data_IF_252452891570
#
_entry.id   IF_252452891570
#
_cell.length_a   1.000
_cell.length_b   1.000
_cell.length_c   1.000
_cell.angle_alpha   90.00
_cell.angle_beta   90.00
_cell.angle_gamma   90.00
#
_symmetry.space_group_name_H-M   'P 1'
#
loop_
_entity.id
_entity.type
_entity.pdbx_description
1 polymer ?
#
# COMPACT_ATOMS: atom_id res chain seq x y z
N UNK A 1 19.38 -29.35 8.32
CA UNK A 1 19.85 -27.97 7.74
C UNK A 1 18.77 -26.83 7.79
N UNK A 2 18.73 -26.33 8.09
CA UNK A 2 17.34 -25.79 9.10
C UNK A 2 16.90 -24.81 7.40
N UNK A 3 15.38 -25.26 6.94
CA UNK A 3 14.71 -24.24 5.78
C UNK A 3 14.23 -22.91 6.57
N UNK A 4 14.90 -22.50 7.41
CA UNK A 4 13.72 -21.39 8.54
C UNK A 4 14.71 -20.12 7.77
N UNK A 5 14.67 -19.98 6.03
CA UNK A 5 15.02 -18.51 5.63
C UNK A 5 13.89 -17.57 5.12
N UNK A 6 13.75 -17.19 5.88
CA UNK A 6 13.50 -15.78 6.12
C UNK A 6 11.88 -15.69 5.69
N UNK A 7 10.60 -15.25 6.27
CA UNK A 7 9.30 -14.43 6.16
C UNK A 7 9.48 -13.40 5.81
N UNK A 8 10.15 -12.93 4.81
CA UNK A 8 10.08 -11.94 4.13
C UNK A 8 9.22 -12.55 3.00
N UNK A 9 7.82 -12.49 3.18
CA UNK A 9 6.73 -13.19 2.37
C UNK A 9 6.36 -12.22 1.86
N UNK A 10 6.07 -12.38 -0.17
CA UNK A 10 6.02 -11.70 -0.89
C UNK A 10 4.49 -10.75 -0.12
N UNK A 11 4.98 -9.19 -0.41
CA UNK A 11 3.92 -8.38 -0.13
C UNK A 11 2.64 -8.29 -0.83
N UNK A 12 1.29 -8.50 -0.18
CA UNK A 12 0.36 -8.79 -0.61
C UNK A 12 0.26 -7.22 -1.95
N UNK A 13 0.15 -7.49 -3.12
CA UNK A 13 -0.23 -6.78 -4.45
C UNK A 13 -0.80 -6.70 -5.32
N UNK A 14 -1.82 -5.63 -5.04
CA UNK A 14 -2.45 -5.16 -6.14
C UNK A 14 -2.29 -4.35 -7.58
N UNK A 15 -2.76 -5.30 -8.91
CA UNK A 15 -2.16 -4.24 -10.00
C UNK A 15 -3.17 -4.30 -10.88
N UNK A 16 -3.12 -2.85 -11.61
CA UNK A 16 -3.97 -2.86 -12.41
C UNK A 16 -3.73 -1.42 -13.41
N UNK A 17 -4.02 -1.36 -14.69
CA UNK A 17 -3.53 -0.43 -15.67
C UNK A 17 -2.33 0.11 -15.76
N UNK A 18 -1.70 -1.46 -15.22
CA UNK A 18 0.19 -1.15 -15.69
C UNK A 18 0.55 -0.49 -14.02
N UNK A 19 -0.48 -0.42 -13.47
CA UNK A 19 0.23 0.31 -11.73
C UNK A 19 0.10 -0.89 -10.77
N UNK A 20 1.08 -1.15 -10.01
CA UNK A 20 1.45 -2.15 -9.10
C UNK A 20 1.17 -1.47 -7.81
N UNK A 21 0.71 -1.63 -6.87
CA UNK A 21 0.48 -1.02 -5.54
C UNK A 21 0.56 -2.52 -4.54
N UNK A 22 1.76 -2.20 -3.87
CA UNK A 22 2.81 -3.21 -2.79
C UNK A 22 2.36 -2.04 -1.11
N UNK A 23 1.88 -3.51 -0.05
CA UNK A 23 2.01 -2.86 1.22
C UNK A 23 2.75 -3.79 2.37
N UNK A 24 3.68 -3.21 2.80
CA UNK A 24 4.50 -4.27 3.54
C UNK A 24 3.88 -3.98 5.31
N UNK A 25 3.76 -5.15 5.49
CA UNK A 25 3.20 -5.18 6.76
C UNK A 25 3.74 -4.55 7.92
N UNK A 26 5.49 -4.42 7.52
CA UNK A 26 6.49 -4.14 9.02
C UNK A 26 6.99 -3.23 8.14
N UNK A 27 6.65 -2.27 7.76
CA UNK A 27 7.67 -0.87 7.44
C UNK A 27 6.92 0.22 7.96
N UNK A 28 7.17 0.67 9.19
CA UNK A 28 7.13 1.91 9.97
C UNK A 28 5.81 2.82 10.62
N UNK A 29 5.52 3.22 11.19
CA UNK A 29 4.91 4.30 11.70
C UNK A 29 5.34 5.90 10.61
N UNK A 30 4.33 6.27 9.55
CA UNK A 30 3.19 5.66 9.75
C UNK A 30 2.78 4.82 8.39
N UNK A 31 1.81 4.35 8.24
CA UNK A 31 1.10 3.18 7.43
C UNK A 31 0.94 3.79 6.15
N UNK A 32 1.68 3.32 5.53
CA UNK A 32 1.69 3.20 4.12
C UNK A 32 1.96 2.49 2.51
N UNK A 33 1.43 2.80 1.84
CA UNK A 33 1.56 1.72 0.25
C UNK A 33 2.33 2.67 -0.58
N UNK A 34 3.16 1.71 -1.65
CA UNK A 34 4.09 1.94 -2.54
C UNK A 34 3.25 2.02 -3.90
N UNK A 35 3.45 2.80 -4.72
CA UNK A 35 2.99 2.55 -6.17
C UNK A 35 3.86 3.09 -7.24
N UNK A 36 3.59 1.51 -7.98
CA UNK A 36 4.82 1.93 -9.35
C UNK A 36 4.14 1.91 -10.46
N UNK A 37 4.66 2.62 -11.61
CA UNK A 37 4.26 2.65 -13.04
C UNK A 37 5.22 3.14 -13.78
N UNK A 38 5.90 2.25 -14.37
CA UNK A 38 7.03 2.20 -15.42
C UNK A 38 7.85 2.53 -14.33
N UNK A 39 8.85 3.57 -14.81
CA UNK A 39 10.00 3.39 -13.99
C UNK A 39 9.97 4.34 -12.75
N UNK A 40 8.35 4.86 -12.96
CA UNK A 40 8.29 5.91 -11.72
C UNK A 40 7.37 4.63 -10.69
N UNK A 41 7.73 5.14 -9.29
CA UNK A 41 7.91 5.28 -8.09
C UNK A 41 7.13 6.48 -6.99
N UNK A 42 6.16 5.85 -6.19
CA UNK A 42 5.77 6.83 -5.20
C UNK A 42 5.32 6.18 -4.26
N UNK A 43 5.51 6.24 -2.90
CA UNK A 43 4.97 6.30 -1.32
C UNK A 43 3.87 6.88 -1.01
N UNK A 44 2.50 6.86 -0.27
CA UNK A 44 1.72 7.22 -0.05
C UNK A 44 0.63 7.04 1.46
N UNK A 45 0.95 7.60 2.57
CA UNK A 45 0.20 7.80 3.63
C UNK A 45 -1.19 6.91 3.21
N UNK A 46 -1.67 5.91 3.86
CA UNK A 46 -2.72 5.44 4.13
C UNK A 46 -3.87 6.48 4.77
N UNK A 47 -3.26 7.27 5.50
CA UNK A 47 -4.52 8.00 6.27
C UNK A 47 -4.66 9.63 5.43
N UNK A 48 -3.68 10.17 4.93
CA UNK A 48 -3.90 11.27 4.25
C UNK A 48 -4.26 11.20 2.94
N UNK A 49 -3.29 9.88 2.32
CA UNK A 49 -3.49 10.03 0.78
C UNK A 49 -2.43 11.03 0.24
N UNK A 50 -1.87 11.31 1.06
CA UNK A 50 -0.16 12.64 0.56
C UNK A 50 0.72 12.07 0.34
N UNK A 51 1.98 11.85 -0.87
CA UNK A 51 2.70 11.51 -1.20
C UNK A 51 3.89 11.64 -0.21
N UNK A 52 4.48 10.68 0.74
CA UNK A 52 5.56 10.96 1.58
C UNK A 52 6.82 11.00 0.81
N UNK A 53 7.00 9.98 -0.19
CA UNK A 53 8.09 9.84 -1.34
C UNK A 53 7.81 9.61 -2.50
N UNK A 54 8.80 10.02 -3.09
CA UNK A 54 8.51 10.15 -5.12
C UNK A 54 7.76 10.13 -5.87
N UNK A 55 7.33 10.32 -7.07
CA UNK A 55 6.40 11.24 -7.85
C UNK A 55 5.62 9.67 -9.02
N UNK A 56 4.71 10.41 -9.02
CA UNK A 56 3.53 9.39 -10.62
C UNK A 56 3.02 10.59 -11.30
N UNK A 57 3.63 11.02 -12.39
CA UNK A 57 3.50 11.93 -12.70
C UNK A 57 2.09 11.70 -14.36
N UNK A 58 2.08 10.68 -14.32
CA UNK A 58 0.46 9.86 -14.80
C UNK A 58 -0.40 9.71 -14.27
N UNK A 59 0.04 8.54 -12.76
CA UNK A 59 -0.65 7.77 -12.92
C UNK A 59 -1.48 8.22 -11.47
N UNK A 60 -0.83 9.41 -10.89
CA UNK A 60 -1.32 9.70 -9.42
C UNK A 60 -2.51 9.66 -9.65
N UNK A 61 -3.64 10.47 -10.41
CA UNK A 61 -4.79 10.44 -9.95
C UNK A 61 -5.94 9.10 -9.79
N UNK A 62 -5.35 8.21 -10.98
CA UNK A 62 -6.08 7.03 -10.50
C UNK A 62 -5.64 5.90 -9.33
N UNK A 63 -4.28 6.23 -9.02
CA UNK A 63 -3.80 5.73 -7.46
C UNK A 63 -4.67 6.32 -6.24
N UNK A 64 -4.37 7.62 -6.65
CA UNK A 64 -5.75 8.36 -5.59
C UNK A 64 -6.74 7.77 -5.29
N UNK A 65 -7.65 7.61 -6.37
CA UNK A 65 -8.74 7.42 -6.49
C UNK A 65 -8.99 5.72 -6.09
N UNK A 66 -7.93 5.07 -6.45
CA UNK A 66 -8.43 3.64 -6.16
C UNK A 66 -8.12 3.59 -4.54
N UNK A 67 -7.39 4.45 -3.83
CA UNK A 67 -7.00 4.72 -2.76
C UNK A 67 -8.39 5.32 -1.69
N UNK A 68 -8.61 6.15 -1.93
CA UNK A 68 -9.85 6.46 -1.48
C UNK A 68 -10.83 5.60 -1.31
N UNK A 69 -11.37 4.90 -2.42
CA UNK A 69 -12.47 4.08 -2.64
C UNK A 69 -12.17 2.44 -1.60
N UNK A 70 -10.85 2.02 -1.48
CA UNK A 70 -10.32 1.45 -0.62
C UNK A 70 -9.84 1.79 1.11
N UNK A 71 -9.72 2.65 1.26
CA UNK A 71 -9.36 3.53 2.55
C UNK A 71 -9.38 2.82 3.99
N UNK A 72 -10.89 2.42 4.05
CA UNK A 72 -11.22 1.44 5.15
C UNK A 72 -10.56 0.06 5.06
N UNK A 73 -10.12 -0.43 4.14
CA UNK A 73 -9.90 -1.87 3.59
C UNK A 73 -8.25 -1.62 3.79
N UNK A 74 -7.61 -0.51 3.40
CA UNK A 74 -5.98 -0.42 3.59
C UNK A 74 -5.77 0.03 5.04
N UNK A 75 -6.77 0.40 5.96
CA UNK A 75 -6.62 1.09 7.26
C UNK A 75 -6.88 -0.20 8.54
N UNK A 76 -7.59 -1.20 7.59
CA UNK A 76 -7.38 -2.31 8.24
C UNK A 76 -8.96 -2.56 9.75
N UNK A 77 -9.75 -1.98 9.10
CA UNK A 77 -10.62 -2.35 9.79
C UNK A 77 -11.54 -3.43 9.87
N UNK A 78 -11.04 -4.58 10.40
CA UNK A 78 -11.87 -5.82 10.83
C UNK A 78 -13.08 -5.28 11.28
N UNK A 79 -13.58 -5.33 11.22
CA UNK A 79 -15.75 -4.69 11.56
C UNK A 79 -15.68 -5.84 12.45
N UNK A 80 -15.36 -5.95 13.45
CA UNK A 80 -15.34 -6.70 15.27
C UNK A 80 -15.96 -5.12 15.87
N UNK A 81 -17.53 -5.24 16.12
CA UNK A 81 -17.59 -4.24 17.36
C UNK A 81 -16.65 -4.78 18.25
N UNK A 82 -16.11 -3.64 19.01
CA UNK A 82 -15.65 -3.83 20.11
C UNK A 82 -16.60 -4.29 21.07
N UNK A 83 -16.60 -4.92 21.45
CA UNK A 83 -17.47 -6.19 22.66
C UNK A 83 -16.29 -5.86 23.60
N UNK A 84 -16.46 -4.61 24.52
CA UNK A 84 -16.02 -4.40 26.06
C UNK A 84 -16.47 -2.96 26.83
#
# INVERSE_FOLDING_TARGET
MSWELNKKSCPPSVSFFGIVIRMYYDDHRPPHFHAYYGEHEAVFSIETLEPLEGYLPRARALVLEWAAELRQALAGTDGRPALG
#
